data_IF_424204497828
#
_entry.id   IF_424204497828
#
_cell.length_a   1.000
_cell.length_b   1.000
_cell.length_c   1.000
_cell.angle_alpha   90.00
_cell.angle_beta   90.00
_cell.angle_gamma   90.00
#
_symmetry.space_group_name_H-M   'P 1'
#
loop_
_entity.id
_entity.type
_entity.pdbx_description
1 polymer ?
#
# COMPACT_ATOMS: atom_id res chain seq x y z
N UNK A 1 1.22 42.10 3.52
CA UNK A 1 1.13 41.62 4.62
C UNK A 1 2.42 40.79 4.45
N UNK A 2 3.95 40.82 4.60
CA UNK A 2 4.74 39.96 4.96
C UNK A 2 4.26 38.42 4.94
N UNK A 3 5.21 37.60 4.33
CA UNK A 3 4.89 36.21 4.61
C UNK A 3 6.22 35.93 5.20
N UNK A 4 6.20 35.66 6.39
CA UNK A 4 7.56 35.35 7.00
C UNK A 4 7.45 34.19 6.58
N UNK A 5 8.90 33.56 5.79
CA UNK A 5 9.23 32.12 5.42
C UNK A 5 9.26 31.72 6.41
N UNK A 6 8.54 30.78 6.24
CA UNK A 6 8.91 29.56 7.63
C UNK A 6 9.87 28.77 6.71
N UNK A 7 10.87 28.52 7.66
CA UNK A 7 12.05 27.54 6.92
C UNK A 7 12.32 26.45 8.23
N UNK A 8 12.93 25.69 8.00
CA UNK A 8 13.57 25.29 8.80
C UNK A 8 14.72 25.44 9.65
N UNK A 9 15.48 24.65 10.91
CA UNK A 9 16.29 24.86 11.25
C UNK A 9 17.58 25.80 10.54
N UNK A 10 17.91 24.52 9.28
CA UNK A 10 18.79 24.60 8.47
C UNK A 10 18.50 25.31 7.36
N UNK A 11 18.17 26.76 7.18
CA UNK A 11 17.30 28.15 6.22
C UNK A 11 16.82 26.96 5.02
N UNK A 12 16.29 25.62 5.07
CA UNK A 12 15.61 25.23 3.58
C UNK A 12 14.59 25.35 4.15
N UNK A 13 13.59 25.78 2.34
CA UNK A 13 12.35 25.91 2.54
C UNK A 13 11.40 24.77 2.61
N UNK A 14 10.08 25.18 3.63
CA UNK A 14 9.05 24.38 3.65
C UNK A 14 8.41 24.08 3.30
N UNK A 15 7.64 22.39 2.52
CA UNK A 15 6.72 21.92 1.21
C UNK A 15 5.58 22.14 2.29
N UNK A 16 4.52 23.17 1.48
CA UNK A 16 3.17 22.97 1.70
C UNK A 16 2.28 21.67 1.87
N UNK A 17 2.04 20.72 2.65
CA UNK A 17 0.89 20.00 2.62
C UNK A 17 0.14 19.68 3.36
N UNK A 18 -1.15 19.69 2.41
CA UNK A 18 -2.48 20.02 2.84
C UNK A 18 -2.89 18.97 3.55
N UNK A 19 -3.64 18.90 4.52
CA UNK A 19 -4.83 18.02 5.03
C UNK A 19 -5.25 16.82 4.34
N UNK A 20 -5.75 17.20 3.29
CA UNK A 20 -6.25 15.99 2.38
C UNK A 20 -5.34 15.24 1.82
N UNK A 21 -3.92 15.97 1.40
CA UNK A 21 -2.68 14.70 1.22
C UNK A 21 -2.55 13.97 2.69
N UNK A 22 -2.59 14.25 3.37
CA UNK A 22 -2.03 13.57 4.90
C UNK A 22 -3.06 12.34 4.71
N UNK A 23 -4.34 12.86 4.81
CA UNK A 23 -5.55 11.68 4.66
C UNK A 23 -6.04 10.63 3.35
N UNK A 24 -5.13 11.42 2.33
CA UNK A 24 -4.79 10.53 1.03
C UNK A 24 -4.00 9.24 1.37
N UNK A 25 -2.62 9.96 1.89
CA UNK A 25 -1.56 8.75 2.07
C UNK A 25 -2.28 8.16 3.47
N UNK A 26 -2.72 8.45 3.86
CA UNK A 26 -3.44 7.64 5.34
C UNK A 26 -4.75 6.06 4.98
N UNK A 27 -5.40 6.96 3.75
CA UNK A 27 -6.05 6.01 3.19
C UNK A 27 -5.42 5.09 2.45
N UNK A 28 -4.45 5.35 1.77
CA UNK A 28 -3.29 4.30 0.65
C UNK A 28 -2.92 3.28 1.76
N UNK A 29 -2.51 3.84 3.32
CA UNK A 29 -1.98 2.81 3.89
C UNK A 29 -3.05 1.73 4.49
N UNK A 30 -4.42 2.17 4.87
CA UNK A 30 -5.32 1.49 5.21
C UNK A 30 -5.27 0.82 4.23
N UNK A 31 -5.65 0.74 3.11
CA UNK A 31 -5.66 0.10 1.57
C UNK A 31 -4.71 -0.90 1.48
N UNK A 32 -3.35 -0.51 1.98
CA UNK A 32 -2.35 -1.37 2.15
C UNK A 32 -2.10 -2.56 3.07
N UNK A 33 -2.07 -1.99 4.18
CA UNK A 33 -2.90 -2.97 5.39
C UNK A 33 -3.59 -3.90 5.41
N UNK A 34 -5.21 -3.80 4.68
CA UNK A 34 -6.20 -4.63 4.67
C UNK A 34 -5.72 -5.81 3.85
N UNK A 35 -4.62 -5.95 3.23
CA UNK A 35 -4.06 -6.84 2.74
C UNK A 35 -3.28 -7.99 3.26
N UNK A 36 -2.96 -7.51 5.04
CA UNK A 36 -1.98 -8.14 5.96
C UNK A 36 -2.84 -9.96 6.19
N UNK A 37 -4.05 -9.91 6.68
CA UNK A 37 -4.82 -10.80 6.95
C UNK A 37 -4.99 -12.30 5.76
N UNK A 38 -5.03 -11.41 4.32
CA UNK A 38 -5.39 -12.19 3.24
C UNK A 38 -4.07 -12.97 2.85
N UNK A 39 -2.71 -12.02 2.93
CA UNK A 39 -1.44 -12.40 2.69
C UNK A 39 -0.97 -13.59 3.72
N UNK A 40 -1.62 -13.32 5.01
CA UNK A 40 -1.07 -14.89 6.14
C UNK A 40 -2.02 -15.67 5.67
N UNK A 41 -2.91 -15.70 5.14
CA UNK A 41 -3.67 -16.89 4.48
C UNK A 41 -3.31 -17.58 3.61
N UNK A 42 -2.81 -16.95 2.72
CA UNK A 42 -1.98 -17.69 1.68
C UNK A 42 -0.66 -18.21 2.05
N UNK A 43 -0.10 -17.56 3.11
CA UNK A 43 1.38 -18.00 3.45
C UNK A 43 0.75 -19.37 3.97
N UNK A 44 0.37 -19.33 4.94
CA UNK A 44 -0.02 -20.16 5.72
C UNK A 44 -0.75 -21.92 5.13
N UNK A 45 -1.44 -21.47 4.23
CA UNK A 45 -1.74 -22.73 2.91
C UNK A 45 -0.47 -22.96 2.15
N UNK A 46 0.35 -22.65 1.60
CA UNK A 46 1.47 -22.36 0.68
C UNK A 46 2.92 -23.26 1.65
N UNK A 47 2.59 -22.68 2.90
CA UNK A 47 3.63 -22.97 4.30
C UNK A 47 3.30 -24.81 4.97
N UNK A 48 2.48 -25.17 4.83
CA UNK A 48 2.23 -26.45 4.80
C UNK A 48 2.36 -27.59 4.01
N UNK A 49 3.73 -27.85 4.27
CA UNK A 49 4.86 -28.88 3.69
C UNK A 49 4.00 -30.32 3.73
N UNK A 50 3.31 -30.79 4.69
CA UNK A 50 3.28 -31.95 5.69
C UNK A 50 1.70 -32.36 5.16
N UNK A 51 0.95 -31.78 4.81
CA UNK A 51 -0.62 -32.29 4.87
C UNK A 51 -0.48 -33.48 4.47
N UNK A 52 -1.26 -34.03 4.61
CA UNK A 52 -1.98 -35.47 4.05
C UNK A 52 -2.86 -34.81 2.70
N UNK A 53 -1.86 -35.96 1.86
CA UNK A 53 -2.95 -35.35 0.47
C UNK A 53 -3.70 -35.91 0.07
N UNK A 54 -5.09 -35.43 0.55
CA UNK A 54 -6.00 -35.20 0.03
C UNK A 54 -6.13 -33.94 -1.02
N UNK A 55 -6.31 -34.86 -2.42
CA UNK A 55 -6.01 -34.21 -3.26
C UNK A 55 -7.04 -33.35 -3.99
N UNK A 56 -8.41 -33.71 -3.88
CA UNK A 56 -9.69 -33.06 -4.15
C UNK A 56 -9.62 -31.71 -3.27
N UNK A 57 -9.13 -31.13 -1.98
CA UNK A 57 -9.47 -30.43 -0.91
C UNK A 57 -8.26 -29.72 -1.24
N UNK A 58 -6.70 -29.95 -1.49
CA UNK A 58 -5.77 -29.15 -2.13
C UNK A 58 -6.47 -28.49 -3.28
N UNK A 59 -6.75 -29.08 -4.70
CA UNK A 59 -7.23 -28.10 -6.00
C UNK A 59 -8.33 -27.07 -5.90
N UNK A 60 -9.65 -27.45 -4.35
CA UNK A 60 -9.98 -26.62 -4.39
C UNK A 60 -9.46 -25.56 -3.77
N UNK A 61 -8.97 -25.62 -2.83
CA UNK A 61 -8.17 -24.50 -1.52
C UNK A 61 -7.31 -23.85 -2.72
N UNK A 62 -6.70 -24.22 -3.62
CA UNK A 62 -5.79 -23.59 -4.27
C UNK A 62 -6.84 -22.86 -5.59
N UNK A 63 -7.63 -23.37 -6.09
CA UNK A 63 -8.53 -22.64 -6.74
C UNK A 63 -8.71 -21.22 -6.29
N UNK A 64 -9.00 -21.33 -4.38
CA UNK A 64 -9.27 -20.19 -3.71
C UNK A 64 -8.24 -19.31 -3.83
N UNK A 65 -6.96 -19.75 -3.30
CA UNK A 65 -6.06 -18.81 -3.27
C UNK A 65 -5.30 -18.48 -4.58
N UNK A 66 -5.84 -19.02 -5.21
CA UNK A 66 -5.20 -18.56 -6.80
C UNK A 66 -6.38 -17.49 -7.12
N UNK A 67 -7.59 -17.05 -6.79
CA UNK A 67 -8.16 -16.14 -6.66
C UNK A 67 -7.82 -14.72 -6.06
N UNK A 68 -7.25 -15.08 -4.61
CA UNK A 68 -7.34 -14.31 -3.81
C UNK A 68 -6.26 -13.59 -4.56
N UNK A 69 -5.69 -14.61 -4.65
CA UNK A 69 -3.73 -13.82 -5.13
C UNK A 69 -3.34 -12.49 -6.31
N UNK A 70 -4.76 -13.45 -7.42
CA UNK A 70 -5.06 -12.40 -8.39
C UNK A 70 -6.03 -10.97 -8.24
N UNK A 71 -6.66 -11.03 -7.26
CA UNK A 71 -7.11 -10.02 -6.76
C UNK A 71 -6.01 -9.00 -5.79
N UNK A 72 -5.38 -9.62 -4.95
CA UNK A 72 -4.15 -9.24 -4.13
C UNK A 72 -3.42 -8.23 -4.83
N UNK A 73 -2.68 -9.08 -6.47
CA UNK A 73 -1.76 -8.66 -7.35
C UNK A 73 -2.54 -7.40 -7.79
N UNK A 74 -3.57 -7.19 -8.55
CA UNK A 74 -4.10 -6.30 -9.36
C UNK A 74 -4.34 -5.24 -8.41
N UNK A 75 -4.75 -5.41 -6.95
CA UNK A 75 -5.16 -4.12 -6.24
C UNK A 75 -3.66 -3.48 -5.68
N UNK A 76 -3.17 -4.61 -5.41
CA UNK A 76 -1.05 -3.94 -5.25
C UNK A 76 -0.89 -3.30 -5.87
N UNK A 77 -0.93 -3.31 -7.19
CA UNK A 77 -0.15 -3.04 -8.60
C UNK A 77 -0.99 -1.61 -8.94
N UNK A 78 -2.09 -1.69 -8.57
CA UNK A 78 -2.93 0.05 -8.73
C UNK A 78 -2.62 0.81 -7.64
N UNK A 79 -2.32 0.12 -6.83
CA UNK A 79 -2.15 1.09 -5.45
C UNK A 79 -0.76 1.74 -5.53
N UNK A 80 0.12 0.39 -5.87
CA UNK A 80 1.60 1.13 -5.77
C UNK A 80 2.07 2.08 -7.20
N UNK A 81 1.00 2.01 -8.26
CA UNK A 81 0.95 3.20 -9.23
C UNK A 81 0.76 4.57 -8.48
N UNK A 82 -0.29 4.07 -7.75
CA UNK A 82 -1.14 5.67 -7.31
C UNK A 82 -0.17 6.62 -6.10
N UNK A 83 0.34 5.10 -5.37
CA UNK A 83 1.66 6.30 -4.22
C UNK A 83 3.02 6.69 -4.93
N UNK A 84 3.56 6.05 -6.09
CA UNK A 84 4.81 6.45 -6.65
C UNK A 84 3.79 8.01 -7.40
N UNK A 85 2.43 8.20 -7.95
CA UNK A 85 2.25 9.15 -8.39
C UNK A 85 1.86 10.16 -7.29
N UNK A 86 1.28 9.85 -6.22
CA UNK A 86 1.20 10.85 -5.08
C UNK A 86 2.55 11.17 -4.74
N UNK A 87 3.81 10.39 -4.59
CA UNK A 87 4.83 11.01 -4.24
C UNK A 87 5.73 11.91 -5.16
N UNK A 88 5.78 11.46 -6.86
CA UNK A 88 5.77 12.87 -7.45
C UNK A 88 5.23 14.43 -7.31
N UNK A 89 4.19 14.22 -6.98
CA UNK A 89 3.00 15.27 -6.42
C UNK A 89 3.54 16.07 -5.98
N UNK A 90 4.24 15.60 -4.33
CA UNK A 90 4.55 15.86 -3.36
C UNK A 90 5.66 16.39 -3.63
N UNK A 91 6.78 15.36 -4.16
CA UNK A 91 7.60 16.06 -4.99
C UNK A 91 8.12 17.25 -5.25
N UNK A 92 7.20 17.76 -6.46
CA UNK A 92 7.00 18.52 -7.27
C UNK A 92 6.08 20.00 -6.32
N UNK A 93 5.61 19.87 -4.93
CA UNK A 93 4.91 21.04 -4.87
C UNK A 93 5.82 22.02 -4.54
N UNK A 94 5.71 23.30 -4.50
CA UNK A 94 6.11 24.85 -4.04
C UNK A 94 6.00 24.59 -2.26
N UNK A 95 7.61 25.83 -2.52
CA UNK A 95 7.94 26.01 -1.22
C UNK A 95 7.91 26.59 -0.14
N UNK A 96 7.18 27.15 0.47
CA UNK A 96 6.95 28.45 1.61
C UNK A 96 8.11 28.78 2.42
#
# INVERSE_FOLDING_TARGET
>A
MENQSVKTKNNQPIKMISYQEVYSLHDLLEQLNSWERTLKLLNEFFSDQKRPVNKKKIASEYHACSQIFTTFHNDFSQTLQKMESQIIILRGKEKI
#
